data_IF_535267501530
#
_entry.id   IF_535267501530
#
_cell.length_a   1.000
_cell.length_b   1.000
_cell.length_c   1.000
_cell.angle_alpha   90.00
_cell.angle_beta   90.00
_cell.angle_gamma   90.00
#
_symmetry.space_group_name_H-M   'P 1'
#
loop_
_entity.id
_entity.type
_entity.pdbx_description
1 polymer ?
#
# COMPACT_ATOMS: atom_id res chain seq x y z
N UNK A 1 -10.02 0.22 -0.54
CA UNK A 1 -11.41 -0.13 -1.42
C UNK A 1 -12.39 0.99 -0.77
N UNK A 2 -13.16 1.73 -1.51
CA UNK A 2 -14.19 2.53 -1.13
C UNK A 2 -15.06 2.33 -2.08
N UNK A 3 -15.99 1.66 -1.60
CA UNK A 3 -17.73 1.64 -2.65
C UNK A 3 -17.87 2.68 -3.73
N UNK A 4 -17.66 3.52 -3.23
CA UNK A 4 -19.03 4.51 -3.84
C UNK A 4 -17.65 5.38 -4.27
N UNK A 5 -16.43 5.28 -4.20
CA UNK A 5 -15.16 5.79 -4.75
C UNK A 5 -14.27 5.13 -5.16
N UNK A 6 -14.38 4.12 -6.51
CA UNK A 6 -13.97 2.91 -6.68
C UNK A 6 -12.31 3.39 -7.94
N UNK A 7 -11.86 4.50 -8.09
CA UNK A 7 -10.94 5.75 -8.88
C UNK A 7 -9.84 4.99 -8.77
N UNK A 8 -9.19 4.46 -7.53
CA UNK A 8 -7.96 3.94 -6.94
C UNK A 8 -7.64 2.52 -7.39
N UNK A 9 -8.77 1.90 -7.22
CA UNK A 9 -8.94 0.70 -7.65
C UNK A 9 -8.82 0.10 -8.58
N UNK A 10 -9.88 1.29 -9.82
CA UNK A 10 -9.38 1.16 -11.50
C UNK A 10 -8.39 1.66 -11.58
N UNK A 11 -8.00 2.56 -11.14
CA UNK A 11 -6.54 2.74 -11.43
C UNK A 11 -5.71 1.49 -11.70
N UNK A 12 -5.82 0.51 -10.15
CA UNK A 12 -4.42 0.11 -10.46
C UNK A 12 -4.61 -1.68 -10.99
N UNK A 13 -6.29 -1.65 -11.33
CA UNK A 13 -6.83 -2.22 -12.68
C UNK A 13 -6.25 -2.88 -13.79
N UNK A 14 -6.08 -1.16 -14.21
CA UNK A 14 -5.56 -1.10 -15.65
C UNK A 14 -4.04 -0.88 -15.91
N UNK A 15 -3.18 -0.59 -14.77
CA UNK A 15 -1.76 -1.18 -14.84
C UNK A 15 -1.76 -2.51 -15.25
N UNK A 16 -2.68 -3.33 -15.00
CA UNK A 16 -2.18 -4.96 -15.57
C UNK A 16 -1.84 -5.40 -16.63
N UNK A 17 -2.19 -4.11 -17.82
CA UNK A 17 -2.07 -4.65 -19.09
C UNK A 17 -3.23 -5.21 -20.19
N UNK A 18 -3.87 -5.86 -19.33
CA UNK A 18 -4.79 -7.08 -19.56
C UNK A 18 -6.03 -6.85 -19.29
N UNK A 19 -7.15 -6.96 -19.95
CA UNK A 19 -8.43 -6.54 -19.55
C UNK A 19 -9.22 -7.36 -18.88
N UNK A 20 -9.02 -8.42 -18.02
CA UNK A 20 -9.75 -8.85 -16.60
C UNK A 20 -8.24 -9.27 -16.22
N UNK A 21 -7.16 -8.60 -15.05
CA UNK A 21 -6.70 -8.76 -14.23
C UNK A 21 -6.72 -9.89 -13.27
N UNK A 22 -6.12 -11.23 -12.63
CA UNK A 22 -5.94 -11.87 -11.84
C UNK A 22 -5.73 -10.77 -10.41
N UNK A 23 -6.78 -10.73 -9.81
CA UNK A 23 -6.21 -9.84 -8.21
C UNK A 23 -6.60 -10.30 -6.99
N UNK A 24 -5.75 -10.79 -6.71
CA UNK A 24 -5.57 -11.39 -5.29
C UNK A 24 -5.16 -10.22 -3.71
N UNK A 25 -6.06 -10.60 -3.04
CA UNK A 25 -6.47 -9.51 -1.50
C UNK A 25 -5.28 -10.40 -0.44
N UNK A 26 -4.55 -10.14 0.48
CA UNK A 26 -4.36 -10.70 0.91
C UNK A 26 -4.56 -9.73 2.59
N UNK A 27 -5.26 -10.28 3.34
CA UNK A 27 -5.81 -9.83 4.56
C UNK A 27 -4.95 -9.94 6.36
N UNK A 28 -3.76 -10.18 6.36
CA UNK A 28 -3.27 -10.79 6.93
C UNK A 28 -3.04 -9.61 8.01
N UNK A 29 -2.76 -8.74 7.47
CA UNK A 29 -2.37 -7.34 8.83
C UNK A 29 -3.82 -7.32 9.31
N UNK A 30 -5.09 -7.58 9.05
CA UNK A 30 -6.04 -7.90 9.75
C UNK A 30 -6.83 -9.42 10.07
N UNK A 31 -5.37 -9.97 10.26
CA UNK A 31 -5.92 -11.22 10.78
C UNK A 31 -6.94 -12.34 10.60
N UNK A 32 -7.00 -11.88 8.58
CA UNK A 32 -7.71 -12.21 7.75
C UNK A 32 -9.29 -12.15 7.95
N UNK A 33 -9.58 -11.24 8.52
CA UNK A 33 -11.15 -11.04 8.94
C UNK A 33 -11.86 -11.55 7.43
N UNK A 34 -13.38 -12.07 8.42
CA UNK A 34 -13.48 -12.29 6.86
C UNK A 34 -14.60 -11.56 6.50
N UNK A 35 -15.00 -10.31 7.26
CA UNK A 35 -15.90 -9.44 6.84
C UNK A 35 -15.08 -8.05 5.84
N UNK A 36 -13.52 -8.29 5.83
CA UNK A 36 -12.74 -7.35 5.44
C UNK A 36 -12.88 -8.15 3.66
N UNK A 37 -12.46 -9.66 3.94
CA UNK A 37 -12.65 -10.04 2.43
C UNK A 37 -13.69 -10.14 2.08
N UNK A 38 -15.14 -9.68 2.43
CA UNK A 38 -16.52 -9.74 1.74
C UNK A 38 -16.33 -7.88 1.43
N UNK A 39 -16.29 -7.38 1.96
CA UNK A 39 -15.60 -6.29 1.79
C UNK A 39 -15.06 -6.37 -0.35
N UNK A 40 -13.82 -6.61 0.34
CA UNK A 40 -12.64 -6.59 -0.96
C UNK A 40 -13.95 -7.78 -2.49
N UNK A 41 -14.53 -8.88 -1.94
CA UNK A 41 -15.32 -9.40 -2.76
C UNK A 41 -16.38 -8.26 -3.37
N UNK A 42 -17.10 -7.52 -2.71
CA UNK A 42 -18.23 -6.55 -3.08
C UNK A 42 -17.80 -5.40 -3.83
N UNK A 43 -16.82 -5.01 -3.37
CA UNK A 43 -15.88 -4.06 -4.73
C UNK A 43 -15.74 -4.30 -6.04
N UNK A 44 -14.87 -5.38 -6.09
CA UNK A 44 -13.87 -6.01 -7.03
C UNK A 44 -14.96 -7.32 -7.81
N UNK A 45 -15.87 -7.52 -7.30
CA UNK A 45 -16.48 -8.65 -8.40
C UNK A 45 -17.70 -7.89 -9.41
N UNK A 46 -17.83 -6.08 -9.14
CA UNK A 46 -18.79 -4.90 -9.88
C UNK A 46 -17.56 -4.87 -11.33
N UNK A 47 -16.42 -4.92 -11.22
CA UNK A 47 -14.92 -4.68 -11.84
C UNK A 47 -14.62 -5.72 -12.55
N UNK A 48 -13.65 -5.59 -13.98
CA UNK A 48 -13.76 -5.84 -14.99
C UNK A 48 -12.19 -6.55 -14.90
N UNK A 49 -12.38 -8.03 -13.52
CA UNK A 49 -11.33 -8.43 -13.07
C UNK A 49 -12.12 -10.02 -12.38
N UNK A 50 -10.42 -10.74 -12.13
CA UNK A 50 -10.65 -11.93 -11.53
C UNK A 50 -10.48 -12.03 -10.08
N UNK A 51 -11.11 -11.87 -8.95
CA UNK A 51 -10.57 -11.65 -7.53
C UNK A 51 -10.85 -12.88 -6.74
N UNK A 52 -9.68 -12.91 -5.98
CA UNK A 52 -9.52 -13.90 -5.03
C UNK A 52 -8.95 -13.49 -3.70
N UNK A 53 -8.21 -14.14 -2.73
CA UNK A 53 -7.78 -13.69 -1.50
C UNK A 53 -6.69 -15.18 -0.94
N UNK A 54 -6.16 -14.46 -0.56
CA UNK A 54 -4.56 -15.74 0.54
C UNK A 54 -4.94 -14.98 1.67
N UNK A 55 -5.33 -16.19 2.32
CA UNK A 55 -5.76 -16.23 3.76
C UNK A 55 -4.35 -16.79 4.12
N UNK A 56 -3.34 -16.35 5.32
CA UNK A 56 -1.97 -16.79 5.91
C UNK A 56 -2.12 -17.16 7.34
N UNK A 57 -3.07 -16.49 8.09
CA UNK A 57 -3.08 -16.69 9.41
C UNK A 57 -3.90 -18.40 9.81
N UNK A 58 -4.78 -19.17 9.37
CA UNK A 58 -5.01 -20.39 8.90
C UNK A 58 -3.58 -21.59 8.03
N UNK A 59 -2.82 -22.22 8.60
CA UNK A 59 -2.47 -23.15 7.51
C UNK A 59 -3.16 -22.84 6.05
N UNK A 60 -2.02 -22.24 5.30
CA UNK A 60 -3.05 -22.74 3.78
C UNK A 60 -3.01 -24.08 3.10
N UNK A 61 -3.90 -24.29 2.26
CA UNK A 61 -4.48 -25.15 1.33
C UNK A 61 -3.58 -25.13 0.22
N UNK A 62 -3.22 -23.87 -0.32
CA UNK A 62 -2.53 -23.84 -2.01
C UNK A 62 -1.01 -23.92 -1.81
N UNK A 63 -0.14 -24.06 -2.54
CA UNK A 63 0.99 -23.72 -2.83
C UNK A 63 1.43 -22.19 -3.13
N UNK A 64 2.09 -21.68 -1.92
CA UNK A 64 1.97 -20.16 -1.66
C UNK A 64 2.36 -19.33 -3.15
N UNK A 65 4.07 -20.43 -3.40
CA UNK A 65 4.56 -19.64 -4.89
C UNK A 65 3.93 -19.82 -5.67
N UNK A 66 3.23 -21.09 -6.00
CA UNK A 66 2.61 -21.03 -7.72
C UNK A 66 1.53 -20.11 -7.82
N UNK A 67 0.61 -19.95 -6.39
CA UNK A 67 -0.41 -18.96 -5.84
C UNK A 67 -0.19 -17.70 -6.53
N UNK A 68 0.56 -17.08 -5.51
CA UNK A 68 1.18 -15.62 -5.39
C UNK A 68 1.81 -15.34 -7.29
N UNK A 69 2.66 -16.29 -7.82
CA UNK A 69 2.80 -16.17 -9.02
C UNK A 69 2.04 -15.64 -10.20
N UNK A 70 0.93 -16.95 -9.82
CA UNK A 70 -0.25 -16.78 -10.72
C UNK A 70 -1.28 -15.44 -11.42
N UNK A 71 -0.66 -13.99 -10.56
CA UNK A 71 -1.85 -13.28 -10.14
C UNK A 71 -0.95 -12.35 -11.02
N UNK A 72 -1.97 -11.45 -11.63
CA UNK A 72 -1.45 -10.12 -12.09
C UNK A 72 -0.92 -8.67 -10.89
N UNK A 73 -2.27 -8.82 -10.42
CA UNK A 73 -2.12 -8.08 -8.80
C UNK A 73 -2.08 -8.71 -7.55
N UNK A 74 -1.16 -8.43 -6.43
CA UNK A 74 -1.40 -9.06 -5.13
C UNK A 74 -2.00 -7.25 -4.68
N UNK A 75 -2.91 -7.58 -3.41
CA UNK A 75 -3.46 -6.38 -3.11
C UNK A 75 -3.63 -6.24 -1.46
N UNK A 76 -2.67 -6.10 -1.26
CA UNK A 76 -2.57 -6.20 0.59
C UNK A 76 -3.68 -5.14 1.70
N UNK A 77 -4.17 -5.48 2.29
CA UNK A 77 -5.05 -4.91 3.36
C UNK A 77 -4.69 -3.92 4.04
N UNK A 78 -5.04 -3.05 4.78
CA UNK A 78 -4.23 -2.64 6.13
C UNK A 78 -4.94 -3.55 7.60
N UNK A 79 -4.10 -2.71 8.53
CA UNK A 79 -4.20 -3.18 9.78
C UNK A 79 -2.79 -3.57 10.62
N UNK A 80 -2.44 -4.45 11.36
CA UNK A 80 -1.30 -4.57 12.12
C UNK A 80 0.37 -5.02 11.49
N UNK A 81 0.98 -3.98 10.83
CA UNK A 81 1.93 -4.39 9.88
C UNK A 81 2.85 -5.33 10.50
N UNK A 82 3.21 -4.79 11.48
CA UNK A 82 4.37 -5.68 12.38
C UNK A 82 3.96 -7.64 12.30
N UNK A 83 2.31 -7.81 13.19
CA UNK A 83 2.04 -9.04 12.82
C UNK A 83 2.07 -9.89 11.16
N UNK A 84 1.61 -9.01 10.36
CA UNK A 84 1.54 -9.47 9.00
C UNK A 84 3.21 -9.19 8.70
N UNK A 85 4.17 -8.90 8.62
CA UNK A 85 5.31 -9.18 8.00
C UNK A 85 6.13 -10.38 9.00
N UNK A 86 5.42 -10.48 10.12
CA UNK A 86 6.33 -11.50 11.11
C UNK A 86 5.31 -13.05 10.66
N UNK A 87 4.06 -13.32 10.19
CA UNK A 87 3.74 -14.09 9.55
C UNK A 87 3.99 -14.31 7.92
N UNK A 88 4.25 -13.45 7.05
CA UNK A 88 5.07 -13.29 6.18
C UNK A 88 6.27 -14.02 6.01
N UNK A 89 6.96 -13.62 7.03
CA UNK A 89 8.48 -14.18 7.18
C UNK A 89 8.80 -15.62 7.74
N UNK A 90 7.83 -15.75 8.04
CA UNK A 90 7.31 -17.51 8.75
C UNK A 90 7.09 -18.22 7.42
N UNK A 91 6.64 -17.92 6.73
CA UNK A 91 6.02 -18.58 5.49
C UNK A 91 6.41 -18.38 4.14
N UNK A 92 7.94 -17.57 4.15
CA UNK A 92 8.48 -16.96 2.95
C UNK A 92 7.39 -16.25 2.26
N UNK A 93 6.39 -15.63 2.18
CA UNK A 93 5.61 -14.85 2.09
C UNK A 93 6.10 -13.55 0.77
N UNK A 94 7.06 -13.10 1.97
CA UNK A 94 8.03 -12.23 1.63
C UNK A 94 8.77 -12.10 0.62
N UNK A 95 9.62 -13.37 0.30
CA UNK A 95 10.25 -13.88 -0.96
C UNK A 95 9.51 -14.20 -1.95
N UNK A 96 8.70 -15.07 -1.98
CA UNK A 96 7.65 -14.81 -3.05
C UNK A 96 6.66 -13.54 -3.64
N UNK A 97 6.61 -12.59 -2.59
CA UNK A 97 6.14 -11.20 -3.18
C UNK A 97 7.44 -10.67 -4.02
N UNK A 98 8.43 -10.62 -3.10
CA UNK A 98 9.49 -10.19 -4.44
C UNK A 98 9.89 -10.92 -5.60
N UNK A 99 10.41 -12.32 -5.65
CA UNK A 99 9.81 -12.88 -6.82
C UNK A 99 8.44 -12.70 -7.84
N UNK A 100 7.25 -12.40 -7.38
CA UNK A 100 6.29 -11.95 -8.41
C UNK A 100 6.34 -10.57 -8.84
N UNK A 101 6.88 -9.59 -7.79
CA UNK A 101 7.35 -8.30 -8.43
C UNK A 101 8.85 -8.11 -9.58
N UNK A 102 9.30 -9.21 -9.44
CA UNK A 102 10.53 -9.39 -10.26
C UNK A 102 10.21 -9.80 -11.45
N UNK A 103 9.07 -10.79 -11.66
CA UNK A 103 8.13 -10.89 -12.71
C UNK A 103 6.93 -10.33 -13.57
N UNK A 104 6.98 -8.48 -12.89
CA UNK A 104 6.17 -8.02 -13.14
C UNK A 104 4.94 -8.14 -12.49
N UNK A 105 4.38 -9.26 -11.51
CA UNK A 105 3.20 -8.48 -10.80
C UNK A 105 3.32 -7.40 -10.27
N UNK A 106 1.95 -6.70 -10.29
CA UNK A 106 2.04 -5.45 -9.65
C UNK A 106 1.39 -5.93 -8.09
N UNK A 107 2.40 -5.00 -7.46
CA UNK A 107 2.20 -5.32 -5.60
C UNK A 107 1.56 -3.81 -5.37
N UNK A 108 0.16 -3.85 -4.64
CA UNK A 108 -0.43 -2.87 -4.41
C UNK A 108 -0.86 -2.97 -2.54
N UNK A 109 -1.29 -1.96 -2.22
CA UNK A 109 -1.99 -1.82 -0.41
C UNK A 109 -2.19 -0.70 -0.29
N UNK A 110 -2.99 -1.03 0.83
CA UNK A 110 -3.17 0.68 1.54
C UNK A 110 -2.82 0.47 3.53
N UNK A 111 -2.37 1.10 3.63
CA UNK A 111 -2.05 1.10 5.23
C UNK A 111 -0.95 0.26 5.63
N UNK A 112 -1.15 -0.79 6.53
CA UNK A 112 0.03 -1.62 6.22
C UNK A 112 0.47 -2.32 5.24
N UNK A 113 -0.41 -2.42 4.68
CA UNK A 113 -0.18 -2.88 3.20
C UNK A 113 0.52 -1.87 1.97
N UNK A 114 0.40 -0.58 2.32
CA UNK A 114 1.31 0.23 2.07
C UNK A 114 2.95 0.48 2.51
N UNK A 115 2.69 0.84 3.69
CA UNK A 115 4.03 0.72 4.67
C UNK A 115 4.87 -0.52 4.20
N UNK A 116 4.30 -1.67 4.16
CA UNK A 116 5.34 -3.07 3.89
C UNK A 116 6.74 -3.20 2.74
N UNK A 117 6.00 -2.25 1.57
CA UNK A 117 6.35 -2.19 0.90
C UNK A 117 8.29 -1.40 0.55
N UNK A 118 8.48 -0.57 1.88
CA UNK A 118 9.68 0.32 2.10
C UNK A 118 10.16 -0.25 2.29
N UNK A 119 11.60 0.73 2.94
CA UNK A 119 12.55 0.18 4.03
C UNK A 119 11.83 0.56 5.45
N UNK A 120 10.88 1.13 5.30
CA UNK A 120 10.88 1.71 6.86
C UNK A 120 9.52 2.93 6.62
N UNK A 121 8.45 2.82 7.92
CA UNK A 121 7.58 3.34 7.86
C UNK A 121 6.86 3.59 8.81
N UNK A 122 6.06 4.53 8.98
CA UNK A 122 5.37 4.91 10.40
C UNK A 122 3.73 4.25 10.60
N UNK A 123 4.13 3.30 12.15
CA UNK A 123 3.20 2.34 12.29
C UNK A 123 2.56 2.77 13.73
N UNK A 124 1.22 2.35 13.74
CA UNK A 124 0.18 2.21 15.17
C UNK A 124 0.76 0.64 15.60
N UNK A 125 1.06 -0.68 15.22
CA UNK A 125 1.60 -1.64 15.24
C UNK A 125 1.68 -2.50 16.45
N UNK A 126 2.58 -1.06 17.24
CA UNK A 126 3.29 -1.49 18.31
C UNK A 126 2.38 -0.33 19.59
N UNK A 127 1.72 -0.88 20.73
CA UNK A 127 1.40 0.08 21.60
C UNK A 127 2.16 1.17 22.21
N UNK A 128 1.67 2.23 22.39
CA UNK A 128 1.99 3.66 22.20
C UNK A 128 1.77 4.88 21.22
N UNK A 129 2.89 5.29 21.30
CA UNK A 129 2.79 6.50 20.55
C UNK A 129 3.44 5.09 19.31
N UNK A 130 3.08 6.25 17.85
CA UNK A 130 3.57 5.92 16.30
C UNK A 130 5.09 5.87 16.20
N UNK A 131 5.56 4.67 16.10
CA UNK A 131 6.54 4.54 15.80
C UNK A 131 6.99 3.92 14.33
N UNK A 132 8.62 3.99 14.41
CA UNK A 132 9.05 3.17 13.27
C UNK A 132 8.89 1.51 12.89
N UNK A 133 9.06 1.06 11.47
CA UNK A 133 8.72 -0.12 11.63
C UNK A 133 9.67 -0.50 9.97
N UNK A 134 10.03 -1.46 10.58
CA UNK A 134 11.08 -2.01 8.81
C UNK A 134 9.91 -2.34 8.35
N UNK A 135 10.32 -2.48 7.19
CA UNK A 135 9.14 -2.88 5.81
C UNK A 135 10.17 -3.99 4.94
N UNK A 136 10.01 -4.19 4.02
CA UNK A 136 10.12 -5.43 3.22
C UNK A 136 11.33 -4.94 2.09
N UNK A 137 11.65 -3.66 2.17
CA UNK A 137 12.84 -2.33 1.39
C UNK A 137 12.39 -2.91 -0.06
N UNK A 138 11.59 -3.23 -0.91
CA UNK A 138 11.63 -3.09 -1.94
C UNK A 138 11.48 -1.76 -2.79
N UNK A 139 11.04 -0.72 -2.04
CA UNK A 139 11.04 0.72 -2.38
C UNK A 139 11.95 1.45 -1.20
N UNK A 140 12.92 2.44 -1.46
CA UNK A 140 13.89 2.89 -1.01
C UNK A 140 13.04 4.66 -0.37
N UNK A 141 13.73 4.75 0.95
CA UNK A 141 13.32 5.52 1.67
C UNK A 141 12.28 4.95 2.65
N UNK A 142 11.00 5.82 3.48
CA UNK A 142 10.20 5.80 5.16
C UNK A 142 8.58 6.14 3.88
N UNK A 143 7.64 5.48 4.33
CA UNK A 143 6.42 5.94 4.34
C UNK A 143 5.64 5.62 5.55
N UNK A 144 4.90 6.88 5.14
CA UNK A 144 3.82 7.72 6.36
C UNK A 144 1.97 7.65 5.53
N UNK A 145 1.14 6.88 5.57
CA UNK A 145 -0.33 6.59 4.90
C UNK A 145 -0.72 7.44 6.33
N UNK A 146 -1.89 7.91 5.90
CA UNK A 146 -3.00 8.39 6.92
C UNK A 146 -2.72 10.03 7.42
N UNK A 147 -1.93 10.71 6.72
CA UNK A 147 -1.19 12.09 6.85
C UNK A 147 -1.90 12.87 7.20
N UNK A 148 -3.23 13.19 6.88
CA UNK A 148 -4.01 14.09 6.75
C UNK A 148 -5.31 13.31 7.81
N UNK A 149 -5.46 11.63 7.05
CA UNK A 149 -6.68 11.54 8.07
C UNK A 149 -6.58 11.02 9.76
N UNK A 150 -5.59 11.07 10.13
CA UNK A 150 -4.86 10.73 11.49
C UNK A 150 -4.44 11.57 12.17
N UNK A 151 -4.67 12.64 13.01
CA UNK A 151 -4.34 13.47 13.39
C UNK A 151 -2.70 13.43 14.38
N UNK A 152 -2.21 12.80 14.29
CA UNK A 152 -1.18 12.00 15.14
C UNK A 152 0.34 11.89 13.96
N UNK A 153 -0.14 11.43 12.71
CA UNK A 153 0.50 10.82 11.76
C UNK A 153 1.62 11.89 11.36
N UNK A 154 0.97 12.99 11.35
CA UNK A 154 2.24 14.04 10.71
C UNK A 154 3.07 14.59 11.49
N UNK A 155 2.79 15.14 13.06
CA UNK A 155 3.52 15.00 13.33
C UNK A 155 4.05 14.14 13.69
N UNK A 156 4.19 12.90 13.83
CA UNK A 156 4.63 11.97 14.99
C UNK A 156 5.99 11.63 13.65
N UNK A 157 5.53 11.73 12.21
CA UNK A 157 6.74 11.74 10.95
C UNK A 157 7.87 12.68 11.22
N UNK A 158 6.96 13.72 11.55
CA UNK A 158 8.05 14.71 11.40
C UNK A 158 8.65 14.89 12.51
N UNK A 159 8.69 14.27 14.15
CA UNK A 159 9.17 14.17 15.18
C UNK A 159 10.34 13.05 14.57
N UNK A 160 10.22 11.82 14.55
CA UNK A 160 10.49 10.87 14.05
C UNK A 160 11.88 11.19 13.47
N UNK A 161 11.84 11.84 11.96
CA UNK A 161 13.04 12.43 10.73
C UNK A 161 13.73 13.49 11.64
N UNK A 162 13.23 14.52 12.28
CA UNK A 162 13.73 15.28 13.38
C UNK A 162 15.09 14.54 13.95
N UNK A 163 14.53 13.32 14.74
CA UNK A 163 15.03 12.77 15.66
C UNK A 163 16.03 11.55 14.82
N UNK A 164 16.00 11.46 13.49
CA UNK A 164 17.22 10.34 12.97
C UNK A 164 16.49 9.11 13.16
N UNK A 165 15.29 8.90 13.66
CA UNK A 165 15.01 7.65 14.17
C UNK A 165 14.05 6.92 12.96
N UNK A 166 13.83 7.82 11.67
CA UNK A 166 13.38 7.25 10.63
C UNK A 166 13.93 8.24 9.48
N UNK A 167 14.15 7.42 8.38
CA UNK A 167 14.80 8.28 6.96
C UNK A 167 13.58 9.04 6.93
N UNK A 168 13.86 10.35 5.64
CA UNK A 168 13.36 11.12 4.83
C UNK A 168 12.76 10.01 3.98
N UNK A 169 11.02 10.09 3.26
CA UNK A 169 10.24 9.53 2.39
C UNK A 169 9.10 10.35 2.16
N UNK A 170 7.91 9.29 2.00
CA UNK A 170 6.57 10.30 1.18
C UNK A 170 5.62 9.72 2.38
N UNK A 171 5.16 11.15 2.31
CA UNK A 171 3.85 10.82 3.14
C UNK A 171 2.61 10.95 2.08
N UNK A 172 1.71 10.16 2.26
CA UNK A 172 0.35 10.42 1.55
C UNK A 172 -1.29 10.34 2.60
N UNK A 173 -1.83 11.18 2.30
CA UNK A 173 -3.12 11.72 2.21
C UNK A 173 -4.20 10.72 2.21
N UNK A 174 -4.90 10.42 2.82
CA UNK A 174 -6.41 9.62 2.98
C UNK A 174 -6.88 9.67 0.99
N UNK A 175 -6.89 8.99 0.63
CA UNK A 175 -7.42 8.99 -1.26
C UNK A 175 -6.28 9.56 -1.81
N UNK A 176 -4.84 9.48 -1.85
CA UNK A 176 -3.81 9.88 -2.43
C UNK A 176 -3.02 8.43 -2.09
N UNK A 177 -2.38 7.90 -3.65
CA UNK A 177 -1.87 6.73 -3.57
C UNK A 177 -0.43 7.22 -4.58
N UNK A 178 0.64 6.47 -4.43
CA UNK A 178 2.30 6.12 -5.30
C UNK A 178 2.47 5.75 -6.02
N UNK A 179 2.50 6.24 -7.34
CA UNK A 179 3.10 5.03 -8.46
C UNK A 179 4.10 5.07 -8.55
N UNK A 180 4.82 4.02 -8.36
CA UNK A 180 6.09 3.11 -8.50
C UNK A 180 6.49 2.46 -9.94
N UNK A 181 7.46 2.57 -10.69
CA UNK A 181 8.09 1.06 -11.90
C UNK A 181 9.12 1.38 -11.64
N UNK A 182 9.70 -0.09 -11.39
CA UNK A 182 10.88 -0.59 -11.17
C UNK A 182 11.32 -0.11 -9.91
N UNK A 183 10.55 0.04 -8.97
CA UNK A 183 11.41 0.76 -7.94
C UNK A 183 11.30 1.97 -7.60
N UNK A 184 11.04 3.13 -8.83
CA UNK A 184 11.34 4.40 -8.78
C UNK A 184 9.83 5.34 -9.22
N UNK A 185 9.68 6.71 -8.37
CA UNK A 185 8.84 7.03 -7.89
C UNK A 185 8.76 7.39 -9.43
N UNK A 186 6.86 7.42 -10.02
CA UNK A 186 6.73 7.51 -11.18
C UNK A 186 5.66 8.63 -11.16
N UNK A 187 4.32 8.73 -10.39
CA UNK A 187 3.62 9.89 -10.20
C UNK A 187 2.87 9.31 -9.04
N UNK A 188 1.95 10.61 -8.16
CA UNK A 188 0.63 10.39 -6.87
C UNK A 188 -0.41 10.61 -8.06
N UNK A 189 -1.12 10.24 -7.59
CA UNK A 189 -2.29 9.94 -7.78
C UNK A 189 -4.26 10.01 -6.99
N UNK A 190 -4.82 10.67 -7.14
CA UNK A 190 -5.96 11.31 -6.14
C UNK A 190 -7.09 10.20 -6.45
N UNK A 191 -8.33 9.93 -5.53
CA UNK A 191 -9.58 9.83 -5.87
C UNK A 191 -10.53 10.85 -5.30
N UNK A 192 -9.61 11.85 -4.02
CA UNK A 192 -10.24 12.75 -3.88
C UNK A 192 -9.76 14.21 -4.56
N UNK A 193 -9.95 15.19 -4.36
CA UNK A 193 -9.28 16.61 -5.61
C UNK A 193 -8.63 17.29 -4.29
N UNK A 194 -9.02 17.09 -3.10
CA UNK A 194 -8.23 17.66 -2.50
C UNK A 194 -6.56 16.47 -1.82
N UNK A 195 -6.99 15.69 -1.54
CA UNK A 195 -5.82 14.55 -1.34
C UNK A 195 -4.44 14.52 -2.05
N UNK A 196 -3.01 14.41 -1.39
CA UNK A 196 -2.22 15.11 -1.97
C UNK A 196 -0.98 14.02 -0.95
N UNK A 197 -0.14 13.71 -1.66
CA UNK A 197 1.44 13.46 -1.34
C UNK A 197 2.09 14.20 -1.36
N UNK A 198 3.28 14.09 0.14
CA UNK A 198 4.24 14.84 0.58
C UNK A 198 5.43 14.22 -0.21
N UNK A 199 6.58 15.09 0.03
CA UNK A 199 8.52 14.49 0.37
C UNK A 199 8.05 15.19 1.05
N UNK A 200 8.89 14.31 2.91
CA UNK A 200 9.11 14.72 3.52
C UNK A 200 10.62 14.73 4.22
N UNK A 201 11.52 15.52 4.53
CA UNK A 201 12.85 15.13 5.09
C UNK A 201 13.74 15.96 5.39
N UNK A 202 14.54 15.60 6.32
CA UNK A 202 15.74 16.30 7.24
C UNK A 202 16.55 16.99 6.39
N UNK A 203 16.68 18.68 6.56
CA UNK A 203 17.30 19.64 6.17
C UNK A 203 17.87 20.41 7.06
N UNK A 204 19.49 20.60 7.28
CA UNK A 204 19.82 21.41 8.17
C UNK A 204 19.23 21.63 9.70
N UNK A 205 18.98 20.62 10.50
CA UNK A 205 18.48 20.67 11.46
C UNK A 205 17.14 20.62 11.19
N UNK A 206 16.11 20.95 10.07
CA UNK A 206 14.69 20.81 10.34
C UNK A 206 14.01 20.06 9.08
N UNK A 207 12.52 19.82 9.57
CA UNK A 207 12.11 19.10 8.54
C UNK A 207 11.37 19.82 7.72
N UNK A 208 11.51 19.32 6.17
CA UNK A 208 11.16 20.01 5.20
C UNK A 208 9.73 18.93 4.98
N UNK A 209 8.60 19.28 4.24
CA UNK A 209 8.31 19.53 3.92
C UNK A 209 7.30 19.80 2.19
N UNK A 210 7.09 19.15 1.33
CA UNK A 210 7.52 19.74 -0.07
C UNK A 210 6.07 18.96 -0.89
N UNK A 211 4.88 19.64 -1.29
CA UNK A 211 4.48 18.72 -1.46
C UNK A 211 3.97 18.11 -3.35
N UNK A 212 3.92 16.66 -3.84
CA UNK A 212 4.01 16.05 -4.84
C UNK A 212 2.76 16.30 -6.17
N UNK A 213 3.26 16.93 -6.64
CA UNK A 213 1.88 17.10 -7.84
C UNK A 213 1.05 15.71 -7.82
N UNK A 214 -0.40 15.79 -7.48
CA UNK A 214 -0.98 14.71 -7.49
C UNK A 214 -2.13 14.88 -7.99
N UNK A 215 -2.43 13.59 -9.39
CA UNK A 215 -3.30 13.90 -10.08
C UNK A 215 -4.52 13.61 -9.38
N UNK A 216 -5.58 14.34 -9.88
CA UNK A 216 -7.15 13.67 -9.39
C UNK A 216 -7.53 13.19 -10.77
N UNK A 217 -8.07 11.67 -10.18
CA UNK A 217 -8.62 10.95 -11.05
C UNK A 217 -10.07 11.01 -11.80
N UNK A 218 -10.98 11.58 -10.93
CA UNK A 218 -12.09 11.92 -11.40
C UNK A 218 -12.31 13.17 -12.04
N UNK A 219 -11.12 14.05 -13.13
CA UNK A 219 -10.56 14.76 -13.52
C UNK A 219 -10.41 14.00 -14.78
N UNK A 220 -9.76 13.43 -15.13
CA UNK A 220 -8.87 12.42 -16.38
C UNK A 220 -10.26 11.40 -16.76
N UNK A 221 -11.42 10.96 -15.88
CA UNK A 221 -12.91 10.34 -16.72
C UNK A 221 -13.40 11.39 -17.61
N UNK A 222 -13.10 12.47 -17.41
CA UNK A 222 -13.65 13.37 -19.08
C UNK A 222 -12.89 13.85 -19.88
N UNK A 223 -11.51 13.40 -20.06
CA UNK A 223 -10.73 13.76 -21.09
C UNK A 223 -10.17 12.39 -22.26
N UNK A 224 -11.44 11.16 -21.43
CA UNK A 224 -11.27 9.71 -22.27
C UNK A 224 -12.85 9.02 -22.41
N UNK A 225 -13.56 10.16 -22.87
CA UNK A 225 -14.86 9.63 -23.51
C UNK A 225 -14.72 10.35 -25.16
#
# INVERSE_FOLDING_TARGET
>A
MEPDNPLLDLYILRQAGTGRPKICFVPTASSDAQGYIDRFYDAFQRLECTPSHLSLVQPPTVDLEDFILDKDIIYVGGGNTKSMLAVWKERSVDRYLKTAWENGVILSGLSAGSICWFEEGVTDSIPGDLTRLEGLGLLSGSHCPHYDGEADRRPSYHRLIQSGQIGGGIAADDGAALHYVDGVFHRAVSSRPEAKAYEVRAMEGHVVEAVIPTVYLGEAGRAMI
#
